data_IF_265404034974
#
_entry.id   IF_265404034974
#
_cell.length_a   1.000
_cell.length_b   1.000
_cell.length_c   1.000
_cell.angle_alpha   90.00
_cell.angle_beta   90.00
_cell.angle_gamma   90.00
#
_symmetry.space_group_name_H-M   'P 1'
#
loop_
_entity.id
_entity.type
_entity.pdbx_description
1 polymer ?
#
# COMPACT_ATOMS: atom_id res chain seq x y z
N UNK A 1 -16.54 -12.23 -37.92
CA UNK A 1 -17.00 -11.50 -36.80
C UNK A 1 -15.02 -10.92 -36.38
N UNK A 2 -15.10 -9.49 -36.74
CA UNK A 2 -13.77 -9.05 -35.86
C UNK A 2 -13.38 -9.42 -34.76
N UNK A 3 -12.54 -9.83 -34.40
CA UNK A 3 -12.28 -9.30 -33.10
C UNK A 3 -11.36 -7.90 -32.44
N UNK A 4 -12.02 -6.82 -32.36
CA UNK A 4 -11.40 -5.88 -32.02
C UNK A 4 -10.63 -6.31 -31.07
N UNK A 5 -8.68 -6.32 -31.30
CA UNK A 5 -8.08 -6.32 -30.35
C UNK A 5 -8.29 -5.33 -29.66
N UNK A 6 -8.42 -4.72 -28.64
CA UNK A 6 -8.79 -3.35 -27.72
C UNK A 6 -7.04 -3.74 -27.59
N UNK A 7 -6.59 -2.31 -27.74
CA UNK A 7 -5.25 -1.96 -28.00
C UNK A 7 -5.02 -1.74 -25.95
N UNK A 8 -3.96 -2.71 -25.74
CA UNK A 8 -3.39 -2.54 -24.06
C UNK A 8 -3.86 -1.02 -23.49
N UNK A 9 -4.97 -1.27 -22.28
CA UNK A 9 -5.01 -0.12 -21.46
C UNK A 9 -3.94 0.73 -21.05
N UNK A 10 -3.28 1.41 -21.40
CA UNK A 10 -1.85 2.25 -20.42
C UNK A 10 -2.36 1.78 -18.43
N UNK A 11 -1.80 1.35 -18.08
CA UNK A 11 -1.87 1.07 -16.84
C UNK A 11 -1.21 2.49 -15.84
N UNK A 12 -2.20 3.13 -15.41
CA UNK A 12 -2.64 4.28 -14.69
C UNK A 12 -1.62 3.93 -13.24
N UNK A 13 -0.37 3.58 -12.55
CA UNK A 13 0.17 3.90 -11.20
C UNK A 13 -0.22 4.77 -10.53
N UNK A 14 -0.81 4.81 -9.24
CA UNK A 14 -0.71 5.82 -8.47
C UNK A 14 -0.51 5.51 -7.09
N UNK A 15 0.53 6.51 -6.64
CA UNK A 15 1.44 6.30 -5.42
C UNK A 15 1.61 8.25 -5.16
N UNK A 16 1.41 7.93 -3.42
CA UNK A 16 1.60 8.86 -2.56
C UNK A 16 1.89 8.81 -1.29
N UNK A 17 3.28 10.12 -0.88
CA UNK A 17 3.93 10.22 0.28
C UNK A 17 4.10 11.53 0.93
N UNK A 18 5.01 11.79 1.96
CA UNK A 18 5.77 12.50 2.65
C UNK A 18 7.01 12.44 2.29
N UNK A 19 8.02 13.31 2.90
CA UNK A 19 9.28 13.36 3.04
C UNK A 19 10.06 11.81 3.75
N UNK A 20 8.92 11.51 4.64
CA UNK A 20 9.54 10.43 5.87
C UNK A 20 9.63 9.10 4.54
N UNK A 21 8.68 8.84 4.03
CA UNK A 21 8.41 7.89 3.09
C UNK A 21 8.40 7.67 1.89
N UNK A 22 9.65 8.99 1.40
CA UNK A 22 10.41 9.13 0.05
C UNK A 22 11.18 7.85 -0.19
N UNK A 23 11.80 7.42 0.83
CA UNK A 23 12.84 6.37 0.17
C UNK A 23 12.13 5.24 0.50
N UNK A 24 11.38 4.35 1.04
CA UNK A 24 10.25 3.49 0.88
C UNK A 24 9.29 3.91 -0.58
N UNK A 25 8.77 4.48 -0.63
CA UNK A 25 8.64 4.59 -1.96
C UNK A 25 9.22 4.45 -3.75
N UNK A 26 10.82 4.96 -3.58
CA UNK A 26 11.99 4.44 -4.27
C UNK A 26 11.73 3.07 -4.42
N UNK A 27 11.37 2.42 -3.34
CA UNK A 27 11.85 0.65 -3.50
C UNK A 27 10.32 0.14 -4.21
N UNK A 28 9.42 0.68 -3.87
CA UNK A 28 7.78 0.41 -4.15
C UNK A 28 7.95 0.39 -5.89
N UNK A 29 8.26 1.58 -6.77
CA UNK A 29 8.32 2.27 -7.75
C UNK A 29 9.31 1.61 -8.70
N UNK A 30 10.47 1.60 -7.80
CA UNK A 30 11.31 0.67 -8.97
C UNK A 30 10.88 -0.66 -8.98
N UNK A 31 10.07 -2.21 -7.81
CA UNK A 31 10.03 -3.03 -7.91
C UNK A 31 8.60 -3.02 -8.76
N UNK A 32 7.83 -2.47 -8.87
CA UNK A 32 6.71 -2.05 -9.85
C UNK A 32 6.75 -2.34 -11.30
N UNK A 33 7.93 -0.95 -11.40
CA UNK A 33 8.22 -0.72 -13.09
C UNK A 33 8.87 -2.11 -13.33
N UNK A 34 9.71 -2.19 -12.62
CA UNK A 34 10.78 -3.46 -12.67
C UNK A 34 10.16 -4.93 -13.32
N UNK A 35 9.17 -4.97 -12.97
CA UNK A 35 8.18 -6.27 -13.02
C UNK A 35 7.23 -6.50 -14.40
N UNK A 36 6.87 -5.05 -14.57
CA UNK A 36 5.93 -5.16 -16.20
C UNK A 36 6.97 -5.21 -17.02
N UNK A 37 5.80 -6.33 -18.11
CA UNK A 37 6.56 -6.64 -19.48
C UNK A 37 6.90 -5.61 -20.14
N UNK A 38 7.37 -6.19 -21.34
CA UNK A 38 8.29 -4.81 -22.29
C UNK A 38 7.10 -4.46 -22.80
N UNK A 39 5.98 -4.69 -23.44
CA UNK A 39 4.75 -4.07 -23.93
C UNK A 39 4.27 -3.37 -23.28
N UNK A 40 4.23 -3.36 -21.72
CA UNK A 40 3.23 -2.82 -20.77
C UNK A 40 3.44 -1.07 -20.92
N UNK A 41 2.32 -0.46 -21.66
CA UNK A 41 2.36 1.19 -21.10
C UNK A 41 2.06 1.51 -20.00
N UNK A 42 2.22 2.44 -19.38
CA UNK A 42 2.29 2.75 -18.19
C UNK A 42 2.60 4.29 -17.70
N UNK A 43 1.54 4.99 -17.16
CA UNK A 43 1.63 6.15 -16.58
C UNK A 43 1.92 6.16 -14.99
N UNK A 44 2.75 7.07 -14.52
CA UNK A 44 3.45 7.38 -13.12
C UNK A 44 2.90 8.39 -12.58
N UNK A 45 1.89 8.48 -11.55
CA UNK A 45 2.07 9.49 -11.33
C UNK A 45 1.89 9.70 -9.50
N UNK A 46 2.48 10.89 -8.91
CA UNK A 46 2.94 10.62 -7.17
C UNK A 46 2.11 11.74 -6.97
N UNK A 47 1.59 11.34 -5.94
CA UNK A 47 0.62 12.39 -4.50
C UNK A 47 1.82 13.08 -4.03
N UNK A 48 2.15 14.58 -3.69
CA UNK A 48 3.66 15.44 -3.31
C UNK A 48 2.87 15.62 -2.30
N UNK A 49 3.00 14.82 -1.13
CA UNK A 49 2.36 15.35 0.34
C UNK A 49 3.64 16.00 1.18
N UNK A 50 4.98 16.91 0.31
CA UNK A 50 5.98 17.55 1.06
C UNK A 50 7.14 16.50 0.73
N UNK A 51 7.25 16.26 -0.42
CA UNK A 51 8.54 15.65 -0.80
C UNK A 51 9.99 16.26 -1.15
N UNK A 52 10.51 16.66 -0.24
CA UNK A 52 11.89 17.44 -0.83
C UNK A 52 12.63 17.41 -2.62
N UNK A 53 13.07 18.47 -2.93
CA UNK A 53 13.75 18.34 -4.03
C UNK A 53 14.49 17.28 -4.51
N UNK A 54 15.32 17.35 -3.87
CA UNK A 54 16.55 15.99 -3.42
C UNK A 54 15.76 14.68 -3.37
N UNK A 55 14.96 14.54 -2.78
CA UNK A 55 14.00 13.04 -2.67
C UNK A 55 13.38 13.01 -4.00
N UNK A 56 12.92 13.83 -4.58
CA UNK A 56 12.64 13.59 -5.97
C UNK A 56 13.51 13.46 -7.12
N UNK A 57 14.28 14.02 -6.96
CA UNK A 57 15.41 13.22 -7.80
C UNK A 57 15.80 11.96 -7.74
N UNK A 58 16.04 11.23 -6.22
CA UNK A 58 16.47 10.00 -6.32
C UNK A 58 15.28 9.44 -6.53
N UNK A 59 13.91 9.50 -6.59
CA UNK A 59 12.68 8.90 -6.74
C UNK A 59 12.81 8.91 -8.42
N UNK A 60 12.76 9.80 -8.93
CA UNK A 60 13.49 9.70 -11.06
C UNK A 60 14.10 8.81 -11.05
N UNK A 61 15.28 8.52 -10.14
CA UNK A 61 16.69 7.94 -10.63
C UNK A 61 16.06 6.61 -10.33
N UNK A 62 15.31 5.98 -9.11
CA UNK A 62 14.51 4.93 -8.72
C UNK A 62 13.54 4.49 -10.11
N UNK A 63 12.77 5.41 -10.26
CA UNK A 63 11.38 4.72 -11.53
C UNK A 63 12.83 4.63 -13.31
N UNK A 64 13.79 5.34 -13.51
CA UNK A 64 14.61 5.26 -14.73
C UNK A 64 15.18 3.68 -14.78
N UNK A 65 15.65 3.57 -13.23
CA UNK A 65 16.38 2.40 -13.04
C UNK A 65 15.22 1.06 -13.16
N UNK A 66 14.26 1.36 -12.73
CA UNK A 66 12.88 -0.17 -12.73
C UNK A 66 12.36 -0.21 -14.08
N UNK A 67 12.49 0.86 -14.63
CA UNK A 67 11.87 1.19 -16.67
C UNK A 67 12.35 2.63 -16.88
N UNK A 68 13.59 2.31 -17.91
CA UNK A 68 13.74 3.59 -19.18
C UNK A 68 12.85 3.73 -19.37
N UNK A 69 12.70 5.29 -19.65
CA UNK A 69 11.40 6.19 -20.86
C UNK A 69 10.55 6.40 -19.87
N UNK A 70 9.95 5.67 -18.99
CA UNK A 70 8.64 6.57 -17.19
C UNK A 70 9.14 7.57 -16.63
N UNK A 71 8.77 8.54 -17.08
CA UNK A 71 8.60 9.35 -15.70
C UNK A 71 7.12 9.92 -14.61
N UNK A 72 7.94 10.48 -13.59
CA UNK A 72 6.65 10.91 -12.80
C UNK A 72 6.15 12.19 -13.16
N UNK A 73 4.72 11.75 -13.44
CA UNK A 73 3.67 13.10 -12.94
C UNK A 73 3.88 13.16 -11.53
N UNK A 74 4.30 14.54 -11.16
CA UNK A 74 4.13 15.25 -10.11
C UNK A 74 2.23 15.89 -9.62
N UNK A 75 1.87 15.49 -8.46
CA UNK A 75 0.72 16.25 -8.12
C UNK A 75 0.90 16.55 -6.80
N UNK A 76 0.91 17.59 -6.94
CA UNK A 76 0.78 19.05 -5.70
C UNK A 76 -0.68 19.10 -4.73
N UNK A 77 -1.31 18.52 -3.87
CA UNK A 77 -2.42 19.03 -4.01
C UNK A 77 -2.69 20.69 -2.86
N UNK A 78 -3.24 21.20 -3.79
CA UNK A 78 -3.85 22.98 -3.22
C UNK A 78 -4.58 22.47 -1.76
N UNK A 79 -4.05 23.74 -1.22
CA UNK A 79 -5.26 24.10 0.00
C UNK A 79 -6.68 23.88 -0.48
N UNK A 80 -7.15 24.26 -1.33
CA UNK A 80 -8.52 23.93 -1.88
C UNK A 80 -8.86 22.25 -1.66
N UNK A 81 -7.93 21.40 -2.02
CA UNK A 81 -8.27 20.15 -2.78
C UNK A 81 -8.20 19.48 -1.61
N UNK A 82 -7.24 20.05 -0.03
CA UNK A 82 -7.52 19.76 1.31
C UNK A 82 -8.20 20.53 2.19
N UNK A 83 -8.71 20.69 1.85
CA UNK A 83 -10.28 21.55 2.14
C UNK A 83 -11.10 20.81 2.96
N UNK A 84 -11.56 20.55 4.52
CA UNK A 84 -11.69 19.96 4.89
C UNK A 84 -11.24 18.84 6.15
N UNK A 85 -10.16 18.66 5.76
CA UNK A 85 -8.88 17.52 6.47
C UNK A 85 -8.33 19.10 7.11
N UNK A 86 -8.77 19.97 7.70
CA UNK A 86 -8.47 21.21 8.53
C UNK A 86 -8.29 20.88 10.04
N UNK A 87 -9.89 20.07 10.09
CA UNK A 87 -10.37 19.56 11.37
C UNK A 87 -9.63 18.22 11.50
N UNK A 88 -8.61 17.35 10.21
CA UNK A 88 -7.91 16.24 10.86
C UNK A 88 -6.55 16.66 11.46
N UNK A 89 -5.93 17.73 11.67
CA UNK A 89 -4.67 18.36 11.40
C UNK A 89 -3.64 17.55 12.84
N UNK A 90 -4.45 16.42 13.54
CA UNK A 90 -3.73 15.40 14.17
C UNK A 90 -3.90 13.67 13.49
N UNK A 91 -4.04 13.85 12.14
CA UNK A 91 -3.92 12.95 11.37
C UNK A 91 -2.97 13.00 10.39
N UNK A 92 -1.99 12.05 10.22
CA UNK A 92 -0.79 12.09 9.59
C UNK A 92 -1.44 12.49 8.11
N UNK A 93 -1.19 13.72 7.60
CA UNK A 93 -1.87 14.26 6.03
C UNK A 93 -1.41 13.01 4.80
N UNK A 94 -0.41 12.23 4.83
CA UNK A 94 -0.18 11.38 4.33
C UNK A 94 -0.57 9.78 3.82
N UNK A 95 -1.30 9.44 5.06
CA UNK A 95 -2.28 8.01 5.01
C UNK A 95 -3.42 8.53 3.89
N UNK A 96 -4.04 9.80 4.21
CA UNK A 96 -4.85 10.25 3.40
C UNK A 96 -4.85 10.76 2.02
N UNK A 97 -3.91 10.77 1.51
CA UNK A 97 -3.56 11.29 0.23
C UNK A 97 -4.46 10.20 -1.09
N UNK A 98 -4.33 9.15 -0.74
CA UNK A 98 -5.15 8.42 -1.63
C UNK A 98 -6.64 8.78 -1.94
N UNK A 99 -7.47 9.43 -1.30
CA UNK A 99 -8.99 10.10 -0.97
C UNK A 99 -8.83 10.77 -2.33
N UNK A 100 -8.02 11.95 -2.24
CA UNK A 100 -8.20 12.84 -3.18
C UNK A 100 -8.10 12.25 -4.64
N UNK A 101 -7.28 10.96 -4.91
CA UNK A 101 -7.01 10.68 -6.19
C UNK A 101 -8.27 11.21 -7.52
N UNK A 102 -9.23 11.17 -7.35
CA UNK A 102 -10.12 11.22 -8.00
C UNK A 102 -10.61 12.51 -8.50
N UNK A 103 -10.09 13.88 -7.42
CA UNK A 103 -10.42 15.31 -7.87
C UNK A 103 -8.64 15.72 -8.07
N UNK A 104 -7.48 14.72 -8.03
CA UNK A 104 -6.36 15.47 -8.18
C UNK A 104 -6.41 14.73 -9.62
N UNK A 105 -6.67 14.07 -10.08
CA UNK A 105 -6.41 13.44 -11.85
C UNK A 105 -7.38 13.63 -13.01
N UNK A 106 -7.08 13.83 -13.99
CA UNK A 106 -8.08 14.29 -15.31
C UNK A 106 -9.33 13.46 -15.12
N UNK A 107 -10.09 14.06 -15.42
CA UNK A 107 -11.34 13.25 -16.09
C UNK A 107 -11.52 12.00 -16.85
N UNK A 108 -10.11 12.08 -17.80
CA UNK A 108 -10.36 11.25 -18.70
C UNK A 108 -9.84 9.85 -17.96
N UNK A 109 -9.04 9.96 -17.08
CA UNK A 109 -8.23 8.67 -16.03
C UNK A 109 -9.38 8.19 -15.51
N UNK A 110 -9.68 6.93 -16.20
CA UNK A 110 -11.27 6.07 -15.42
C UNK A 110 -10.75 5.17 -14.25
N UNK A 111 -9.64 4.90 -14.40
CA UNK A 111 -9.07 3.26 -13.83
C UNK A 111 -8.00 3.96 -13.31
N UNK A 112 -7.15 3.51 -12.07
CA UNK A 112 -5.78 3.81 -11.69
C UNK A 112 -5.96 2.28 -10.69
N UNK A 113 -3.95 1.98 -10.45
CA UNK A 113 -3.95 0.91 -9.63
C UNK A 113 -2.74 1.84 -8.32
N UNK A 114 -3.63 1.83 -7.36
CA UNK A 114 -2.86 2.45 -6.32
C UNK A 114 -1.96 1.56 -5.83
N UNK A 115 -0.70 2.09 -5.40
CA UNK A 115 0.14 1.10 -4.51
C UNK A 115 0.53 2.38 -3.12
N UNK A 116 0.49 1.36 -2.46
CA UNK A 116 1.25 2.14 -0.49
C UNK A 116 2.63 2.40 -0.64
N UNK A 117 3.61 3.05 -0.27
CA UNK A 117 5.01 3.20 0.30
C UNK A 117 5.40 1.87 0.49
N UNK A 118 5.39 1.62 1.28
CA UNK A 118 5.88 -0.01 2.11
C UNK A 118 5.75 -1.24 1.02
N UNK A 119 5.75 -1.16 0.11
CA UNK A 119 5.49 -2.31 -0.95
C UNK A 119 6.90 -2.65 -1.32
N UNK A 120 6.79 -4.13 -1.79
CA UNK A 120 7.49 -4.97 -2.79
C UNK A 120 6.75 -5.50 -3.61
N UNK A 121 7.20 -5.28 -5.10
CA UNK A 121 6.56 -5.98 -6.47
C UNK A 121 7.11 -7.05 -6.92
N UNK A 122 6.64 -8.06 -6.62
CA UNK A 122 7.47 -9.60 -7.16
C UNK A 122 6.92 -9.98 -8.69
N UNK A 123 6.19 -9.55 -8.93
CA UNK A 123 5.24 -10.33 -10.33
C UNK A 123 4.43 -9.03 -11.54
N UNK A 124 4.30 -9.63 -12.38
CA UNK A 124 3.57 -8.39 -13.31
C UNK A 124 2.03 -8.07 -13.05
N UNK A 125 2.19 -6.61 -13.11
CA UNK A 125 1.05 -6.27 -12.48
C UNK A 125 -0.43 -5.55 -13.31
N UNK A 126 0.10 -6.65 -14.63
CA UNK A 126 -0.97 -6.08 -15.87
C UNK A 126 -2.15 -7.44 -15.17
N UNK A 127 -1.71 -8.36 -15.03
CA UNK A 127 -3.01 -9.30 -14.21
C UNK A 127 -3.66 -8.47 -13.34
N UNK A 128 -3.53 -7.77 -12.13
CA UNK A 128 -4.04 -7.23 -11.42
C UNK A 128 -5.37 -5.86 -12.31
N UNK A 129 -4.57 -5.23 -13.52
CA UNK A 129 -5.06 -4.25 -13.88
C UNK A 129 -6.43 -4.44 -14.85
N UNK A 130 -6.17 -5.92 -15.25
CA UNK A 130 -6.98 -6.44 -16.10
C UNK A 130 -8.14 -6.65 -15.41
N UNK A 131 -8.28 -6.75 -14.34
CA UNK A 131 -9.01 -7.78 -13.39
C UNK A 131 -10.82 -6.48 -13.33
N UNK A 132 -11.54 -7.93 -14.13
CA UNK A 132 -12.90 -6.83 -14.45
C UNK A 132 -13.68 -6.64 -13.16
N UNK A 133 -13.82 -5.24 -12.86
CA UNK A 133 -14.54 -4.81 -12.36
C UNK A 133 -16.21 -5.08 -11.34
N UNK A 134 -16.66 -5.30 -12.44
CA UNK A 134 -18.02 -6.16 -12.77
C UNK A 134 -18.86 -5.18 -11.74
N UNK A 135 -19.42 -3.76 -11.95
CA UNK A 135 -20.12 -3.02 -10.71
C UNK A 135 -19.38 -2.91 -9.63
N UNK A 136 -18.30 -3.49 -8.99
CA UNK A 136 -17.56 -2.38 -8.04
C UNK A 136 -16.58 -1.33 -8.23
N UNK A 137 -17.03 -0.60 -7.33
CA UNK A 137 -15.80 0.35 -7.72
C UNK A 137 -14.36 0.71 -7.26
N UNK A 138 -14.29 -0.13 -6.18
CA UNK A 138 -12.71 -0.62 -6.03
C UNK A 138 -12.47 -1.87 -5.52
N UNK A 139 -11.58 -2.67 -5.97
CA UNK A 139 -11.02 -3.93 -5.72
C UNK A 139 -9.79 -3.86 -4.74
N UNK A 140 -9.53 -4.62 -4.27
CA UNK A 140 -9.11 -4.97 -2.93
C UNK A 140 -8.55 -6.23 -2.33
N UNK A 141 -7.90 -6.36 -1.49
CA UNK A 141 -7.49 -7.96 -1.01
C UNK A 141 -7.86 -7.69 0.91
N UNK A 142 -8.53 -8.50 1.32
CA UNK A 142 -9.28 -8.67 2.83
C UNK A 142 -7.70 -8.30 3.91
N UNK A 143 -8.14 -7.44 4.46
CA UNK A 143 -7.01 -7.25 5.87
C UNK A 143 -7.01 -8.78 6.81
N UNK A 144 -5.51 -8.93 7.04
CA UNK A 144 -5.39 -10.49 7.30
C UNK A 144 -5.62 -10.26 8.89
N UNK A 145 -4.96 -8.98 9.73
CA UNK A 145 -5.14 -8.54 11.20
C UNK A 145 -7.45 -8.51 11.22
N UNK A 146 -7.68 -7.48 10.17
CA UNK A 146 -9.48 -7.32 10.23
C UNK A 146 -9.80 -8.01 9.63
N UNK A 147 -10.12 -8.92 9.51
CA UNK A 147 -10.78 -9.82 8.15
C UNK A 147 -12.52 -9.32 8.13
N UNK A 148 -12.84 -8.82 9.03
CA UNK A 148 -14.33 -8.47 9.27
C UNK A 148 -14.76 -6.97 10.01
N UNK A 149 -15.39 -5.88 9.55
CA UNK A 149 -16.42 -4.70 10.56
C UNK A 149 -16.41 -5.20 11.96
N UNK A 150 -16.80 -5.92 12.32
CA UNK A 150 -16.87 -5.89 13.71
C UNK A 150 -15.51 -6.65 14.24
N UNK A 151 -14.78 -6.25 14.39
CA UNK A 151 -13.47 -6.72 15.23
C UNK A 151 -12.52 -5.56 15.87
N UNK A 152 -11.94 -6.19 16.89
CA UNK A 152 -11.47 -5.37 17.73
C UNK A 152 -10.45 -3.96 17.57
N UNK A 153 -9.63 -4.20 16.06
CA UNK A 153 -8.91 -3.49 16.09
C UNK A 153 -9.81 -2.86 14.33
N UNK A 154 -10.73 -2.82 14.37
CA UNK A 154 -11.52 -1.90 13.38
C UNK A 154 -11.95 -0.92 13.95
N UNK A 155 -11.58 0.48 13.28
CA UNK A 155 -12.37 1.80 13.69
C UNK A 155 -13.23 2.01 13.18
N UNK A 156 -14.10 1.22 12.77
CA UNK A 156 -15.48 1.66 12.07
C UNK A 156 -16.43 0.84 13.50
N UNK A 157 -16.69 1.72 14.66
CA UNK A 157 -17.58 1.27 15.90
C UNK A 157 -19.03 1.81 15.72
N UNK A 158 -19.05 2.37 14.94
CA UNK A 158 -20.56 2.69 14.48
C UNK A 158 -21.36 1.60 13.18
N UNK A 159 -20.83 0.77 13.10
CA UNK A 159 -20.93 0.02 11.86
C UNK A 159 -22.41 -0.65 11.74
N UNK A 160 -23.32 -0.59 12.88
CA UNK A 160 -24.76 -0.77 13.00
C UNK A 160 -25.37 0.62 12.63
N UNK A 161 -25.07 1.17 13.18
CA UNK A 161 -25.78 2.96 12.88
C UNK A 161 -25.68 3.01 11.53
N UNK A 162 -24.57 2.78 10.25
CA UNK A 162 -24.84 2.91 9.44
C UNK A 162 -25.12 1.99 8.99
N UNK A 163 -25.69 0.94 9.18
CA UNK A 163 -26.23 -0.33 8.71
C UNK A 163 -25.35 -1.55 7.77
N UNK A 164 -24.12 -1.43 8.57
CA UNK A 164 -23.26 -2.37 7.96
C UNK A 164 -23.59 -3.78 8.64
N UNK A 165 -23.17 -4.75 8.08
CA UNK A 165 -23.30 -6.01 9.07
C UNK A 165 -22.04 -6.27 9.55
N UNK A 166 -21.88 -6.61 11.15
CA UNK A 166 -21.02 -7.63 11.49
C UNK A 166 -19.71 -8.27 10.52
N UNK A 167 -20.73 -9.09 9.92
CA UNK A 167 -19.90 -9.68 9.15
C UNK A 167 -19.16 -9.60 7.77
N UNK A 168 -19.84 -8.21 7.06
CA UNK A 168 -18.75 -7.50 6.48
C UNK A 168 -17.49 -7.63 6.12
N UNK A 169 -16.90 -8.03 5.05
CA UNK A 169 -15.55 -8.13 4.85
C UNK A 169 -14.75 -6.85 5.02
N UNK A 170 -13.69 -6.62 5.90
CA UNK A 170 -12.98 -5.81 6.01
C UNK A 170 -11.40 -5.84 4.65
N UNK A 171 -11.16 -4.49 4.26
CA UNK A 171 -10.51 -4.44 3.40
C UNK A 171 -8.97 -4.10 3.63
N UNK A 172 -8.23 -4.10 3.20
CA UNK A 172 -6.74 -2.92 3.23
C UNK A 172 -6.70 -2.58 2.11
N UNK A 173 -6.41 -1.20 2.51
CA UNK A 173 -6.19 0.15 1.60
C UNK A 173 -4.61 0.00 0.64
N UNK A 174 -3.94 -0.69 1.17
CA UNK A 174 -2.45 -0.63 0.58
C UNK A 174 -2.32 -0.77 -1.27
N UNK A 175 -3.54 -1.90 -1.24
CA UNK A 175 -3.29 -2.06 -2.97
C UNK A 175 -4.55 -1.95 -3.28
N UNK A 176 -4.82 -1.19 -4.04
CA UNK A 176 -6.71 -0.43 -4.53
C UNK A 176 -6.45 -0.57 -5.87
N UNK A 177 -7.15 -1.66 -6.91
CA UNK A 177 -7.74 -0.94 -8.45
C UNK A 177 -8.89 -0.19 -8.36
N UNK A 178 -8.82 0.71 -8.81
CA UNK A 178 -10.21 2.14 -8.51
C UNK A 178 -10.83 2.31 -10.08
N UNK A 179 -12.13 2.36 -10.28
CA UNK A 179 -12.66 2.65 -11.05
C UNK A 179 -12.92 4.15 -10.78
N UNK A 180 -12.04 5.36 -11.26
CA UNK A 180 -12.38 6.83 -10.70
C UNK A 180 -13.66 6.74 -11.70
N UNK A 181 -14.31 6.80 -12.69
CA UNK A 181 -15.78 7.10 -12.48
C UNK A 181 -16.70 6.76 -11.48
N UNK A 182 -16.64 5.63 -10.93
CA UNK A 182 -17.97 5.16 -10.21
C UNK A 182 -17.79 6.31 -8.75
N UNK A 183 -16.31 5.81 -8.77
CA UNK A 183 -15.68 7.01 -7.41
C UNK A 183 -16.20 8.31 -7.53
N UNK A 184 -16.19 9.12 -8.60
CA UNK A 184 -16.84 10.63 -8.56
C UNK A 184 -18.22 10.56 -8.46
N UNK A 185 -18.75 9.16 -9.93
CA UNK A 185 -20.36 9.56 -9.75
C UNK A 185 -21.06 8.90 -8.38
N UNK A 186 -20.76 8.19 -7.19
CA UNK A 186 -20.42 7.89 -5.91
C UNK A 186 -20.09 8.83 -4.25
N UNK A 187 -19.89 9.58 -5.24
CA UNK A 187 -19.23 10.21 -3.72
C UNK A 187 -18.49 9.77 -2.95
N UNK A 188 -17.36 8.34 -3.69
CA UNK A 188 -16.95 8.18 -2.38
C UNK A 188 -15.76 8.08 -1.53
N UNK A 189 -15.02 9.30 -2.41
CA UNK A 189 -13.88 10.04 -1.61
C UNK A 189 -14.35 11.34 -0.41
N UNK A 190 -15.60 11.95 -0.97
CA UNK A 190 -16.29 12.87 0.17
C UNK A 190 -16.86 12.11 1.22
N UNK A 191 -16.92 11.01 0.93
CA UNK A 191 -18.02 10.32 1.72
C UNK A 191 -16.88 9.79 3.27
N UNK A 192 -16.08 9.34 2.46
CA UNK A 192 -14.80 8.23 3.58
C UNK A 192 -14.30 10.02 4.44
N UNK A 193 -13.52 10.98 3.69
CA UNK A 193 -13.18 12.00 4.09
C UNK A 193 -14.07 12.67 4.75
N UNK A 194 -15.85 13.24 4.80
CA UNK A 194 -16.38 13.34 5.77
C UNK A 194 -16.45 12.40 6.95
N UNK A 195 -16.46 11.27 6.59
CA UNK A 195 -16.61 9.96 8.00
C UNK A 195 -15.20 10.35 8.54
N UNK A 196 -13.70 10.23 8.10
CA UNK A 196 -12.34 10.27 8.73
C UNK A 196 -12.33 12.04 9.32
N UNK A 197 -12.91 12.82 9.26
CA UNK A 197 -13.29 13.87 9.94
C UNK A 197 -14.13 14.03 11.44
N UNK A 198 -15.46 13.04 10.98
CA UNK A 198 -16.12 13.05 11.82
C UNK A 198 -15.77 12.18 13.08
N UNK A 199 -15.10 11.09 12.58
CA UNK A 199 -14.29 10.42 13.53
C UNK A 199 -12.75 10.40 14.19
N UNK A 200 -12.20 11.19 13.15
CA UNK A 200 -10.91 11.29 13.47
C UNK A 200 -10.11 10.59 14.71
N UNK A 201 -10.48 10.92 15.87
CA UNK A 201 -9.14 10.58 16.69
C UNK A 201 -9.58 8.80 16.96
N UNK A 202 -10.91 8.50 16.94
CA UNK A 202 -11.33 6.80 17.37
C UNK A 202 -10.79 6.14 15.98
N UNK A 203 -10.82 6.07 14.62
CA UNK A 203 -10.23 5.95 13.90
C UNK A 203 -8.48 5.39 13.94
N UNK A 204 -8.61 3.66 14.27
CA UNK A 204 -7.42 3.21 14.18
C UNK A 204 -6.03 3.13 13.39
N UNK A 205 -6.95 2.73 11.99
CA UNK A 205 -6.24 2.78 10.76
C UNK A 205 -6.74 3.90 9.90
N UNK A 206 -7.16 4.84 10.18
CA UNK A 206 -7.15 5.93 9.25
C UNK A 206 -8.11 6.23 8.04
N UNK A 207 -7.48 6.42 6.95
CA UNK A 207 -8.04 6.40 5.94
C UNK A 207 -8.55 4.80 5.17
N UNK A 208 -8.15 3.86 5.75
CA UNK A 208 -8.96 2.41 5.39
C UNK A 208 -10.22 2.30 6.29
N UNK A 209 -10.48 2.69 7.45
CA UNK A 209 -11.61 2.71 8.57
C UNK A 209 -12.77 3.51 7.64
N UNK A 210 -12.08 4.67 7.12
CA UNK A 210 -13.35 5.16 6.32
C UNK A 210 -13.50 4.96 4.98
N UNK A 211 -12.46 4.30 4.70
CA UNK A 211 -13.41 3.67 2.63
C UNK A 211 -14.20 2.42 3.69
N UNK A 212 -13.53 1.83 4.49
CA UNK A 212 -14.58 0.86 5.04
C UNK A 212 -15.67 0.85 5.07
N UNK A 213 -15.98 1.78 5.96
CA UNK A 213 -17.42 2.53 6.38
C UNK A 213 -18.06 2.99 5.47
N UNK A 214 -17.33 3.59 4.35
CA UNK A 214 -18.11 3.84 3.18
C UNK A 214 -18.12 3.15 1.84
N UNK A 215 -17.74 1.83 1.63
CA UNK A 215 -18.29 1.32 0.78
C UNK A 215 -18.27 -0.06 1.26
N UNK A 216 -19.54 -0.31 2.09
CA UNK A 216 -19.42 -1.71 3.01
C UNK A 216 -19.83 -3.19 2.29
N UNK A 217 -19.30 -3.90 1.46
CA UNK A 217 -19.83 -4.99 0.52
C UNK A 217 -19.54 -4.55 -0.82
N UNK A 218 -19.59 -3.09 -1.17
CA UNK A 218 -19.38 -2.55 -2.64
C UNK A 218 -18.11 -2.42 -3.53
N UNK A 219 -16.96 -3.37 -2.81
CA UNK A 219 -15.55 -3.87 -3.65
C UNK A 219 -16.02 -5.15 -3.56
N UNK A 220 -14.68 -5.30 -4.60
CA UNK A 220 -14.39 -6.62 -5.32
C UNK A 220 -12.99 -7.05 -4.68
N UNK A 221 -13.76 -8.23 -3.84
CA UNK A 221 -12.11 -8.99 -3.44
C UNK A 221 -11.41 -9.61 -4.20
N UNK A 222 -9.96 -9.31 -3.77
CA UNK A 222 -8.81 -9.73 -4.88
C UNK A 222 -7.97 -11.12 -4.28
N UNK A 223 -7.54 -11.53 -5.14
CA UNK A 223 -6.54 -13.05 -4.74
C UNK A 223 -5.38 -12.46 -3.54
N UNK A 224 -5.21 -12.90 -2.77
CA UNK A 224 -4.13 -12.90 -1.78
C UNK A 224 -2.73 -12.24 -2.09
N UNK A 225 -2.61 -13.39 -2.60
CA UNK A 225 -1.13 -12.74 -3.41
C UNK A 225 -1.36 -11.37 -4.20
N UNK A 226 -2.09 -10.75 -4.32
CA UNK A 226 -1.89 -9.18 -4.73
C UNK A 226 -1.83 -8.47 -3.58
N UNK A 227 -2.31 -8.56 -2.45
CA UNK A 227 -1.57 -8.07 -1.15
C UNK A 227 -1.00 -8.92 -0.17
N UNK A 228 0.00 -9.63 0.10
CA UNK A 228 0.68 -10.14 1.40
C UNK A 228 1.10 -9.21 2.34
N UNK A 229 0.52 -9.60 3.22
CA UNK A 229 0.08 -8.15 4.19
C UNK A 229 1.11 -9.30 5.40
N UNK A 230 1.58 -8.19 6.22
CA UNK A 230 3.11 -8.52 7.56
C UNK A 230 2.16 -9.40 8.37
N UNK A 231 0.98 -9.07 8.27
CA UNK A 231 0.06 -10.39 9.73
C UNK A 231 0.33 -11.69 8.98
N UNK A 232 0.48 -11.89 8.32
CA UNK A 232 0.76 -13.13 7.78
C UNK A 232 1.60 -14.07 8.67
N UNK A 233 2.94 -13.03 8.71
CA UNK A 233 3.70 -13.99 9.60
C UNK A 233 3.98 -13.89 11.07
N UNK A 234 2.56 -13.34 11.42
CA UNK A 234 2.45 -13.07 13.27
C UNK A 234 0.84 -13.67 13.30
N UNK A 235 0.65 -14.73 12.34
CA UNK A 235 -0.75 -15.22 13.02
C UNK A 235 -0.93 -16.47 14.11
N UNK A 236 0.37 -16.23 15.16
CA UNK A 236 -0.39 -17.34 15.94
C UNK A 236 -0.74 -15.43 16.85
N UNK A 237 -0.14 -14.62 16.81
CA UNK A 237 -0.82 -13.22 17.66
C UNK A 237 -2.73 -12.86 17.12
N UNK A 238 -2.89 -13.67 16.49
CA UNK A 238 -4.09 -13.37 15.80
C UNK A 238 -5.19 -14.33 16.60
N UNK A 239 -6.46 -13.63 16.49
CA UNK A 239 -7.30 -14.77 17.46
C UNK A 239 -7.81 -15.78 16.22
N UNK A 240 -7.56 -17.01 17.25
CA UNK A 240 -7.74 -18.42 16.29
C UNK A 240 -9.64 -18.52 15.71
N UNK A 241 -9.19 -18.30 14.86
CA UNK A 241 -10.80 -18.53 13.46
C UNK A 241 -10.52 -19.20 12.64
N UNK A 242 -11.37 -19.40 12.06
CA UNK A 242 -11.71 -20.26 10.60
C UNK A 242 -10.97 -19.62 9.21
N UNK A 243 -10.88 -18.02 9.22
CA UNK A 243 -10.26 -17.12 8.73
C UNK A 243 -8.83 -17.56 9.03
N UNK A 244 -8.18 -17.30 10.21
CA UNK A 244 -7.39 -17.41 10.74
C UNK A 244 -6.14 -18.82 10.24
N UNK A 245 -6.81 -19.92 10.72
CA UNK A 245 -6.74 -21.60 10.33
C UNK A 245 -6.20 -21.58 8.76
N UNK A 246 -7.22 -20.82 8.30
CA UNK A 246 -7.22 -20.82 6.26
C UNK A 246 -6.15 -19.98 5.78
N UNK A 247 -6.11 -18.93 6.36
CA UNK A 247 -4.68 -17.87 5.92
C UNK A 247 -3.06 -18.67 6.24
N UNK A 248 -3.20 -19.67 7.53
CA UNK A 248 -2.24 -20.17 8.01
C UNK A 248 -1.94 -21.34 7.49
N UNK A 249 -3.15 -22.21 6.44
CA UNK A 249 -3.18 -23.24 5.38
C UNK A 249 -2.53 -22.72 4.71
N UNK A 250 -2.75 -21.64 3.85
CA UNK A 250 -2.36 -21.33 2.53
C UNK A 250 -0.79 -20.20 2.81
N UNK A 251 -0.12 -20.06 4.02
CA UNK A 251 0.46 -19.64 3.90
C UNK A 251 1.78 -19.67 2.93
N UNK A 252 2.22 -20.62 3.08
CA UNK A 252 3.50 -21.90 2.19
C UNK A 252 3.06 -21.18 0.60
N UNK A 253 1.92 -20.87 0.14
CA UNK A 253 1.68 -21.37 -1.01
C UNK A 253 1.81 -19.61 -1.42
N UNK A 254 1.34 -18.68 -0.36
CA UNK A 254 1.61 -17.12 -0.53
C UNK A 254 2.87 -16.65 -0.08
N UNK A 255 3.60 -16.94 0.32
CA UNK A 255 4.82 -17.03 0.54
C UNK A 255 5.82 -17.05 -0.95
N UNK A 256 5.66 -18.14 -1.78
CA UNK A 256 6.24 -18.57 -2.93
C UNK A 256 5.44 -17.85 -3.75
N UNK A 257 4.40 -17.60 -4.18
CA UNK A 257 3.83 -16.71 -5.41
C UNK A 257 3.04 -15.47 -5.25
N UNK A 258 3.70 -14.99 -3.86
CA UNK A 258 2.67 -13.46 -3.60
C UNK A 258 3.57 -12.70 -4.94
N UNK A 259 2.82 -11.62 -5.21
CA UNK A 259 2.98 -10.78 -6.66
C UNK A 259 3.40 -9.74 -5.82
N UNK A 260 2.81 -9.18 -4.80
CA UNK A 260 2.63 -8.00 -3.72
C UNK A 260 3.71 -8.20 -2.18
N UNK A 261 4.20 -8.18 -2.05
CA UNK A 261 4.35 -7.64 -0.17
C UNK A 261 4.56 -6.82 0.08
N UNK A 262 3.31 -6.68 1.32
CA UNK A 262 3.02 -5.36 2.32
C UNK A 262 3.72 -5.41 3.30
N UNK A 263 4.90 -4.24 3.38
CA UNK A 263 4.99 -4.20 4.94
C UNK A 263 3.83 -3.67 5.88
N UNK A 264 2.73 -3.90 5.65
CA UNK A 264 1.89 -3.02 6.42
C UNK A 264 1.97 -2.67 7.97
N UNK A 265 2.89 -3.53 8.84
CA UNK A 265 2.90 -3.66 10.31
C UNK A 265 4.27 -2.21 10.56
N UNK A 266 3.91 -2.16 11.85
CA UNK A 266 5.15 -1.22 12.24
C UNK A 266 6.55 -1.46 12.46
N UNK A 267 6.95 -2.78 11.95
CA UNK A 267 8.67 -3.35 11.03
C UNK A 267 9.00 -3.25 9.99
N UNK A 268 9.15 -2.24 10.16
CA UNK A 268 9.43 -1.48 8.49
C UNK A 268 10.95 -1.63 8.06
N UNK A 269 11.35 -2.41 6.46
CA UNK A 269 12.29 -3.13 6.51
C UNK A 269 13.54 -2.65 6.25
N UNK A 270 13.34 -1.67 6.55
CA UNK A 270 14.21 0.04 5.93
C UNK A 270 14.75 0.18 7.79
N UNK A 271 13.89 -0.42 8.69
CA UNK A 271 14.76 -0.06 10.01
C UNK A 271 15.23 -1.60 10.31
N UNK A 272 16.64 -1.61 10.81
CA UNK A 272 17.57 -3.13 11.06
C UNK A 272 16.97 -4.02 12.40
N UNK A 273 16.11 -3.72 12.76
CA UNK A 273 15.19 -4.51 13.70
C UNK A 273 14.48 -5.37 13.01
N UNK A 274 13.84 -5.34 12.00
CA UNK A 274 12.95 -5.87 11.17
C UNK A 274 12.78 -7.09 11.25
N UNK A 275 12.14 -8.43 11.46
CA UNK A 275 11.78 -9.43 11.57
C UNK A 275 11.20 -10.04 10.21
N UNK A 276 11.03 -8.86 9.43
CA UNK A 276 9.83 -9.40 8.41
C UNK A 276 10.89 -10.69 7.46
N UNK A 277 10.26 -12.15 6.61
CA UNK A 277 11.12 -12.61 5.85
C UNK A 277 11.63 -11.85 4.71
N UNK A 278 11.45 -11.26 3.86
CA UNK A 278 11.53 -10.46 2.95
C UNK A 278 12.23 -9.33 3.17
N UNK A 279 12.52 -8.57 4.34
CA UNK A 279 13.26 -7.78 4.57
C UNK A 279 15.10 -7.60 3.64
N UNK A 280 15.19 -8.88 3.33
CA UNK A 280 16.69 -8.53 2.58
C UNK A 280 16.39 -8.58 1.40
N UNK A 281 15.25 -9.05 0.51
CA UNK A 281 15.15 -8.88 -1.18
C UNK A 281 14.62 -7.35 -1.10
N UNK A 282 13.98 -6.64 0.00
CA UNK A 282 13.62 -5.11 0.33
C UNK A 282 15.18 -4.06 0.29
N UNK A 283 15.67 -4.52 0.95
CA UNK A 283 17.01 -4.25 1.05
C UNK A 283 17.60 -4.48 -0.65
N UNK A 284 17.92 -5.57 -1.21
CA UNK A 284 18.61 -5.53 -2.32
C UNK A 284 17.90 -4.67 -3.79
N UNK A 285 16.59 -4.77 -2.69
CA UNK A 285 15.72 -3.52 -4.12
C UNK A 285 16.23 -2.51 -4.01
N UNK A 286 16.10 -2.02 -2.77
CA UNK A 286 16.66 -0.35 -2.03
C UNK A 286 18.16 -0.11 -3.29
N UNK A 287 19.09 -1.15 -2.62
CA UNK A 287 20.33 -1.22 -3.55
C UNK A 287 20.52 -0.74 -4.73
N UNK A 288 19.33 -1.73 -5.56
CA UNK A 288 19.51 -2.01 -6.81
C UNK A 288 18.37 -1.03 -7.36
N UNK A 289 17.88 -0.17 -6.53
CA UNK A 289 17.01 1.40 -7.37
C UNK A 289 17.52 2.25 -7.63
N UNK A 290 19.00 2.62 -7.38
CA UNK A 290 19.81 3.96 -7.53
C UNK A 290 19.05 5.28 -7.03
N UNK A 291 18.47 4.47 -6.08
CA UNK A 291 17.77 5.80 -4.58
C UNK A 291 19.18 6.64 -4.28
N UNK A 292 20.33 5.49 -4.12
CA UNK A 292 21.51 6.12 -3.49
C UNK A 292 22.44 6.07 -4.86
N UNK A 293 23.54 6.50 -4.56
CA UNK A 293 24.75 6.77 -5.08
C UNK A 293 25.58 5.39 -4.71
N UNK A 294 27.01 4.91 -6.05
CA UNK A 294 27.36 3.75 -4.72
C UNK A 294 28.17 3.81 -3.76
N UNK A 295 28.90 5.33 -3.43
CA UNK A 295 29.71 5.30 -2.11
C UNK A 295 28.13 5.07 -1.04
N UNK A 296 27.14 6.25 -1.16
CA UNK A 296 26.09 6.62 -0.41
C UNK A 296 25.91 4.56 -0.09
N UNK A 297 25.29 3.93 -1.17
CA UNK A 297 25.11 2.58 -1.24
C UNK A 297 25.65 1.53 -0.29
N UNK A 298 27.22 1.62 0.10
CA UNK A 298 27.81 1.13 0.32
C UNK A 298 28.08 1.80 1.99
N UNK A 299 28.10 2.89 2.08
CA UNK A 299 27.99 3.65 3.25
C UNK A 299 26.68 3.13 4.12
N UNK A 300 25.45 3.10 3.23
CA UNK A 300 23.98 2.94 4.00
C UNK A 300 23.86 1.12 4.35
N UNK A 301 24.34 0.47 3.20
CA UNK A 301 24.29 -0.94 3.54
C UNK A 301 25.27 -1.13 4.86
N UNK A 302 26.24 -1.06 4.72
CA UNK A 302 27.69 -1.32 5.81
C UNK A 302 26.98 -0.99 7.14
N UNK A 303 26.46 0.08 7.17
CA UNK A 303 25.65 0.41 8.55
C UNK A 303 24.38 0.03 9.02
N UNK A 304 23.62 -0.58 8.04
CA UNK A 304 22.64 -1.23 8.19
C UNK A 304 22.71 -2.64 8.65
N UNK A 305 23.34 -3.66 7.49
CA UNK A 305 23.91 -4.58 8.31
C UNK A 305 24.85 -5.03 9.94
N UNK A 306 26.02 -4.01 10.06
CA UNK A 306 26.26 -3.63 11.35
C UNK A 306 25.33 -3.63 12.45
N UNK A 307 24.23 -3.06 12.24
CA UNK A 307 23.44 -2.34 13.00
C UNK A 307 22.45 -3.80 13.55
N UNK A 308 22.19 -4.80 12.39
CA UNK A 308 21.27 -5.62 12.23
C UNK A 308 21.52 -6.74 12.34
N UNK A 309 22.99 -6.92 12.38
CA UNK A 309 23.96 -7.95 13.17
C UNK A 309 23.84 -8.15 14.80
N UNK A 310 24.15 -6.75 15.22
CA UNK A 310 24.29 -6.78 16.99
C UNK A 310 22.92 -6.40 17.36
N UNK A 311 21.92 -6.44 16.69
CA UNK A 311 20.34 -6.50 17.18
C UNK A 311 20.18 -8.11 17.21
N UNK A 312 20.61 -9.02 16.01
CA UNK A 312 20.23 -10.00 16.32
C UNK A 312 20.93 -10.92 17.62
N UNK A 313 22.11 -10.49 17.81
CA UNK A 313 23.00 -10.46 19.04
C UNK A 313 22.64 -10.51 19.99
N UNK A 314 21.92 -9.08 20.55
CA UNK A 314 21.36 -8.52 21.36
C UNK A 314 20.35 -9.09 21.98
N UNK A 315 19.43 -9.86 20.97
CA UNK A 315 17.96 -10.90 21.05
C UNK A 315 18.58 -12.45 21.53
N UNK A 316 19.73 -12.81 20.69
CA UNK A 316 20.41 -14.14 21.24
C UNK A 316 20.51 -14.16 22.78
N UNK A 317 21.42 -13.08 22.84
CA UNK A 317 22.03 -13.22 24.42
C UNK A 317 21.59 -12.51 25.49
N UNK A 318 19.52 -12.59 25.29
CA UNK A 318 18.43 -12.25 25.80
C UNK A 318 19.01 -10.88 26.35
N UNK A 319 19.59 -10.03 26.03
CA UNK A 319 20.06 -7.82 26.68
C UNK A 319 19.11 -7.08 25.67
N UNK A 320 17.99 -7.78 25.03
CA UNK A 320 16.89 -7.04 24.26
C UNK A 320 15.49 -7.36 25.63
N UNK A 321 14.79 -6.08 25.15
CA UNK A 321 12.98 -6.86 25.89
C UNK A 321 12.47 -7.32 24.57
N UNK A 322 12.45 -6.90 23.63
CA UNK A 322 12.19 -7.57 22.16
C UNK A 322 12.28 -9.27 22.42
N UNK A 323 12.65 -9.71 23.07
CA UNK A 323 12.23 -11.42 23.17
C UNK A 323 11.12 -11.92 23.17
N UNK A 324 10.28 -11.11 23.57
CA UNK A 324 8.66 -11.60 24.10
C UNK A 324 8.38 -11.85 22.97
N UNK A 325 8.45 -11.04 22.00
CA UNK A 325 7.60 -10.77 20.45
C UNK A 325 8.24 -11.51 18.91
N UNK A 326 9.15 -12.35 19.73
CA UNK A 326 9.96 -13.14 18.32
C UNK A 326 10.14 -14.62 18.28
N UNK A 327 9.41 -15.21 19.69
CA UNK A 327 9.36 -16.39 19.88
C UNK A 327 7.94 -16.42 19.57
#
# INVERSE_FOLDING_TARGET
>A
MSSSVESPSTLCLVAGCDEGYALPLAVTLFSALKQLGPEADVTLHVIDGGILEESKRRLARAVAAGRAGVTIIWIKPTAHDMEGLEAARHLSTAAYLRLFIPSLLPDEIKRVLYLDCDILVRGDLIGLWNTKMVGASTAAVIDYAIPQIEHPFSGVKDFRDLGISPDSPYFNSGVLLLDLSRWREGGVAKAALSYAVEHGAALGNCDQDALNATLPGGWLSLDYRWNVQYALFFLHDLPKNDFTRELAAMRPRLLREAKIMHFSGTSKPWNHWCGHPSTEEWVKALLSSGWFTPMEAFRWASRYWAKRILFKLKVLFQLHPLRERVT
#
